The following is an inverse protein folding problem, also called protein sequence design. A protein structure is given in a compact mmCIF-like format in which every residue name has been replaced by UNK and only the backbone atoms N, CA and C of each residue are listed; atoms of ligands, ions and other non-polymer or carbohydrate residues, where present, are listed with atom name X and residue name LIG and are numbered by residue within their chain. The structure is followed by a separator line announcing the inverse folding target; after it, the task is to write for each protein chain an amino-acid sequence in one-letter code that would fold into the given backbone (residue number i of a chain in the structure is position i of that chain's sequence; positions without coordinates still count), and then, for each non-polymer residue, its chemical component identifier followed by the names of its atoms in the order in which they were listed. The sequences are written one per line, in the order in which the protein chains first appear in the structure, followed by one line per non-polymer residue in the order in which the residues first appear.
data_IF_541834970504
#
_entry.id   IF_541834970504
#
_cell.length_a   1.000
_cell.length_b   1.000
_cell.length_c   1.000
_cell.angle_alpha   90.00
_cell.angle_beta   90.00
_cell.angle_gamma   90.00
#
_symmetry.space_group_name_H-M   'P 1'
#
loop_
_entity.id
_entity.type
_entity.pdbx_description
1 polymer ?
#
# COMPACT_ATOMS: atom_id res chain seq x y z
N UNK A 1 5.65 -0.80 -7.51
CA UNK A 1 4.75 -1.85 -7.87
C UNK A 1 3.59 -1.31 -8.34
N UNK A 2 2.69 -1.98 -7.81
CA UNK A 2 1.44 -1.62 -8.05
C UNK A 2 0.66 -0.24 -8.86
N UNK A 3 1.31 0.54 -8.38
CA UNK A 3 0.87 2.01 -9.32
C UNK A 3 1.69 2.22 -10.61
N UNK A 4 3.24 1.69 -10.49
CA UNK A 4 3.80 1.44 -11.81
C UNK A 4 3.45 0.28 -12.83
N UNK A 5 2.42 -0.70 -11.92
CA UNK A 5 2.08 -1.53 -13.13
C UNK A 5 0.49 -1.63 -14.14
N UNK A 6 -0.23 -0.31 -13.22
CA UNK A 6 -1.41 0.03 -13.87
C UNK A 6 -1.11 0.75 -15.25
N UNK A 7 -1.93 -0.11 -16.31
CA UNK A 7 -1.40 0.26 -17.34
C UNK A 7 -2.28 1.71 -18.00
N UNK A 8 -3.31 1.97 -17.53
CA UNK A 8 -4.35 2.99 -17.02
C UNK A 8 -4.18 4.18 -16.23
N UNK A 9 -3.10 4.23 -15.31
CA UNK A 9 -3.08 4.67 -14.43
C UNK A 9 -4.29 4.63 -13.10
N UNK A 10 -5.12 4.02 -13.01
CA UNK A 10 -5.90 3.75 -11.68
C UNK A 10 -5.65 3.93 -10.62
N UNK A 11 -4.01 3.68 -10.07
CA UNK A 11 -3.54 3.88 -8.96
C UNK A 11 -3.01 4.65 -8.63
N UNK A 12 -3.74 5.42 -7.47
CA UNK A 12 -2.91 6.59 -7.50
C UNK A 12 -2.72 7.04 -6.10
N UNK A 13 -1.44 7.81 -5.58
CA UNK A 13 -1.19 8.11 -4.35
C UNK A 13 -2.58 9.23 -3.79
N UNK A 14 -2.79 9.19 -2.96
CA UNK A 14 -3.77 10.20 -1.89
C UNK A 14 -2.91 10.97 -0.85
N UNK A 15 -2.65 12.01 -1.77
CA UNK A 15 -1.64 13.30 -0.79
C UNK A 15 -2.27 13.79 0.64
N UNK A 16 -3.96 13.50 0.84
CA UNK A 16 -3.85 13.73 2.26
C UNK A 16 -3.50 12.64 3.53
N UNK A 17 -4.13 11.60 2.84
CA UNK A 17 -3.76 10.31 3.66
C UNK A 17 -2.80 9.53 3.48
N UNK A 18 -1.77 9.26 2.47
CA UNK A 18 -0.69 8.86 1.90
C UNK A 18 -1.17 7.40 1.41
N UNK A 19 -1.97 7.09 0.93
CA UNK A 19 -2.85 5.88 0.98
C UNK A 19 -2.63 5.92 -0.77
N UNK A 20 -2.43 4.62 -1.44
CA UNK A 20 -2.73 4.77 -2.79
C UNK A 20 -3.81 3.74 -3.21
N UNK A 21 -5.06 5.02 -3.89
CA UNK A 21 -6.30 4.76 -3.72
C UNK A 21 -6.80 3.92 -5.46
N UNK A 22 -7.47 3.18 -5.81
CA UNK A 22 -7.93 3.05 -6.68
C UNK A 22 -9.25 3.87 -7.04
N UNK A 23 -8.91 4.77 -8.40
CA UNK A 23 -10.14 4.94 -9.17
C UNK A 23 -10.85 4.18 -9.88
N UNK A 24 -11.76 4.36 -8.91
CA UNK A 24 -12.48 2.83 -9.73
C UNK A 24 -13.32 3.18 -11.04
N UNK A 25 -13.21 4.51 -12.13
CA UNK A 25 -14.01 4.77 -12.83
C UNK A 25 -12.51 4.69 -14.37
N UNK A 26 -11.31 4.45 -13.53
CA UNK A 26 -10.68 4.35 -14.38
C UNK A 26 -9.44 2.31 -14.52
N UNK A 27 -10.25 2.01 -13.48
CA UNK A 27 -9.60 0.19 -13.30
C UNK A 27 -10.63 -0.26 -14.41
N UNK A 28 -10.03 -1.17 -15.06
CA UNK A 28 -10.24 -2.05 -16.08
C UNK A 28 -10.36 -3.42 -15.71
N UNK A 29 -10.04 -3.75 -14.73
CA UNK A 29 -10.08 -5.23 -13.80
C UNK A 29 -8.43 -5.90 -14.66
N UNK A 30 -8.08 -5.17 -15.19
CA UNK A 30 -6.85 -6.30 -16.06
C UNK A 30 -6.26 -6.93 -14.72
N UNK A 31 -6.37 -6.71 -13.85
CA UNK A 31 -5.47 -7.83 -12.34
C UNK A 31 -3.93 -7.38 -12.42
N UNK A 32 -3.09 -6.60 -13.17
CA UNK A 32 -1.81 -6.72 -13.49
C UNK A 32 -0.77 -6.38 -12.13
N UNK A 33 -1.62 -4.97 -11.13
CA UNK A 33 -1.46 -4.99 -10.20
C UNK A 33 -1.51 -5.90 -9.13
N UNK A 34 -2.30 -6.91 -9.00
CA UNK A 34 -2.19 -8.22 -7.75
C UNK A 34 -0.92 -9.18 -8.42
N UNK A 35 -0.89 -9.28 -9.59
CA UNK A 35 0.63 -10.17 -9.44
C UNK A 35 2.31 -9.15 -9.54
N UNK A 36 1.85 -7.85 -9.66
CA UNK A 36 3.03 -6.78 -9.47
C UNK A 36 3.16 -6.38 -8.00
N UNK A 37 2.29 -6.68 -6.90
CA UNK A 37 2.12 -6.65 -5.81
C UNK A 37 3.53 -7.48 -4.70
N UNK A 38 4.58 -7.65 -4.54
CA UNK A 38 5.07 -8.64 -3.23
C UNK A 38 4.55 -8.91 -2.16
N UNK A 39 3.48 -8.40 -1.54
CA UNK A 39 2.59 -8.43 -0.58
C UNK A 39 1.71 -9.06 -0.47
N UNK A 40 1.22 -9.12 -1.73
CA UNK A 40 -0.85 -9.84 -2.25
C UNK A 40 -1.57 -9.20 -2.00
N UNK A 41 -1.44 -7.67 -1.71
CA UNK A 41 -2.83 -7.37 -0.76
C UNK A 41 -3.62 -6.21 -1.80
N UNK A 42 -3.63 -6.83 -3.09
CA UNK A 42 -4.57 -6.14 -4.07
C UNK A 42 -5.37 -7.59 -4.16
N UNK A 43 -6.52 -7.48 -4.41
CA UNK A 43 -7.47 -8.57 -4.10
C UNK A 43 -8.42 -8.01 -5.55
N UNK A 44 -9.19 -9.12 -6.24
CA UNK A 44 -10.12 -8.74 -7.21
C UNK A 44 -11.69 -9.23 -6.85
N UNK A 45 -12.39 -8.11 -7.20
CA UNK A 45 -13.58 -8.12 -7.19
C UNK A 45 -14.45 -9.01 -8.27
N UNK A 46 -15.14 -9.93 -7.80
CA UNK A 46 -15.73 -10.17 -9.14
C UNK A 46 -16.75 -10.00 -9.26
N UNK A 47 -17.58 -9.33 -8.23
CA UNK A 47 -19.02 -8.78 -8.53
C UNK A 47 -18.98 -7.24 -8.81
N UNK A 48 -17.56 -6.30 -8.86
CA UNK A 48 -17.58 -5.28 -9.64
C UNK A 48 -16.67 -5.31 -10.60
N UNK A 49 -15.89 -6.44 -11.20
CA UNK A 49 -15.37 -6.70 -12.13
C UNK A 49 -13.57 -5.64 -12.15
N UNK A 50 -14.29 -5.50 -10.45
CA UNK A 50 -12.61 -4.41 -10.71
C UNK A 50 -11.38 -4.93 -9.24
N UNK A 51 -10.33 -4.55 -8.57
CA UNK A 51 -9.34 -4.61 -8.24
C UNK A 51 -10.08 -3.59 -6.97
N UNK A 52 -9.88 -4.00 -5.65
CA UNK A 52 -9.58 -3.52 -4.32
C UNK A 52 -8.60 -3.41 -3.43
N UNK A 53 -8.18 -2.48 -2.80
CA UNK A 53 -6.73 -2.27 -2.28
C UNK A 53 -7.48 -1.85 -1.14
N UNK A 54 -6.26 -1.71 0.56
CA UNK A 54 -6.63 -0.35 1.49
C UNK A 54 -6.55 0.71 0.87
N UNK A 55 -7.44 1.60 1.24
CA UNK A 55 -7.62 2.77 1.16
C UNK A 55 -7.56 3.81 2.42
N UNK A 56 -6.86 2.88 3.23
CA UNK A 56 -6.68 3.82 4.82
C UNK A 56 -8.15 4.25 5.33
N UNK A 57 -8.96 3.26 4.89
CA UNK A 57 -10.25 3.92 5.21
C UNK A 57 -10.04 5.67 5.63
N UNK A 58 -9.83 6.34 4.03
CA UNK A 58 -9.84 7.76 4.32
C UNK A 58 -8.91 8.62 5.60
N UNK A 59 -7.93 7.97 6.05
CA UNK A 59 -7.32 8.77 7.14
C UNK A 59 -7.31 7.70 8.36
N UNK A 60 -9.08 6.98 8.39
CA UNK A 60 -9.53 6.59 9.72
C UNK A 60 -9.16 5.24 9.83
N UNK A 61 -8.07 4.41 9.86
CA UNK A 61 -7.80 3.17 9.99
C UNK A 61 -9.16 2.55 10.88
N UNK A 62 -10.08 1.87 10.21
CA UNK A 62 -11.15 0.92 11.29
C UNK A 62 -10.87 -0.09 12.28
N UNK A 63 -9.43 -0.89 10.80
CA UNK A 63 -9.26 -1.88 12.22
C UNK A 63 -7.73 -1.95 12.89
N UNK A 64 -7.26 -0.49 13.30
CA UNK A 64 -6.86 0.16 14.56
C UNK A 64 -7.73 0.53 15.65
N UNK A 65 -8.56 0.71 15.19
CA UNK A 65 -9.93 1.20 16.28
C UNK A 65 -10.46 -0.18 17.15
N UNK A 66 -11.02 -1.35 15.93
CA UNK A 66 -11.92 -1.97 15.82
C UNK A 66 -11.01 -3.01 16.91
N UNK A 67 -9.25 -3.04 16.80
CA UNK A 67 -8.55 -4.08 17.69
C UNK A 67 -8.22 -3.87 18.84
N UNK A 68 -9.45 -4.79 19.68
CA UNK A 68 -9.37 -5.29 21.01
C UNK A 68 -8.37 -5.08 21.80
N UNK A 69 -7.14 -5.83 21.57
CA UNK A 69 -5.76 -5.80 22.22
C UNK A 69 -5.03 -4.80 21.91
N UNK A 70 -5.31 -3.88 20.95
CA UNK A 70 -4.35 -2.47 21.32
C UNK A 70 -3.06 -3.36 20.21
N UNK A 71 -2.77 -4.25 19.31
CA UNK A 71 -2.36 -4.77 19.11
C UNK A 71 -1.81 -4.08 17.36
N UNK A 72 -2.89 -3.42 17.21
CA UNK A 72 -2.51 -2.65 15.88
C UNK A 72 -2.86 -0.87 16.33
N UNK A 73 -2.15 0.03 15.91
CA UNK A 73 -1.83 1.27 15.94
C UNK A 73 -1.58 1.91 14.96
N UNK A 74 -2.24 2.92 15.15
CA UNK A 74 -2.00 4.05 13.94
C UNK A 74 -1.40 5.14 14.37
N UNK A 75 0.12 5.32 13.96
CA UNK A 75 0.46 6.39 14.52
C UNK A 75 1.73 7.29 13.46
N UNK A 76 2.04 8.26 13.74
CA UNK A 76 3.30 8.79 12.19
C UNK A 76 4.26 7.59 12.82
N UNK A 77 4.72 7.73 11.40
CA UNK A 77 6.00 6.97 10.74
C UNK A 77 7.47 7.24 11.47
N UNK A 78 7.56 8.35 11.75
CA UNK A 78 8.37 9.03 12.39
C UNK A 78 8.19 9.00 14.12
N UNK A 79 7.22 9.12 14.54
CA UNK A 79 7.40 8.63 15.54
C UNK A 79 7.31 7.28 16.30
N UNK A 80 8.26 6.12 14.92
CA UNK A 80 8.63 4.89 15.34
C UNK A 80 9.73 4.81 15.38
N UNK A 81 10.77 3.84 15.23
CA UNK A 81 12.02 3.52 15.37
C UNK A 81 12.36 3.18 13.65
N UNK A 82 11.37 3.46 12.86
CA UNK A 82 11.75 3.36 11.46
C UNK A 82 12.90 4.26 10.36
N UNK A 83 13.76 5.33 10.81
CA UNK A 83 14.59 5.72 10.42
C UNK A 83 15.47 5.23 10.81
N UNK A 84 15.52 4.48 12.22
CA UNK A 84 16.71 3.85 12.71
C UNK A 84 17.35 2.48 12.05
N UNK A 85 15.49 1.86 11.55
CA UNK A 85 15.52 0.70 10.47
C UNK A 85 16.11 0.66 8.93
N UNK A 86 15.59 1.88 8.51
CA UNK A 86 16.14 2.01 7.15
C UNK A 86 17.81 2.57 7.24
N UNK A 87 18.48 2.92 8.41
CA UNK A 87 19.90 3.56 8.21
C UNK A 87 20.22 1.78 8.34
N UNK A 88 20.12 1.37 9.36
CA UNK A 88 20.86 -0.48 9.36
C UNK A 88 20.31 -1.44 8.10
N UNK A 89 19.07 -0.90 7.26
CA UNK A 89 18.68 -1.46 6.01
C UNK A 89 20.01 -1.21 5.12
N UNK A 90 20.04 -0.14 5.23
CA UNK A 90 21.09 0.87 3.91
C UNK A 90 22.67 0.17 4.30
N UNK A 91 22.49 0.05 5.43
CA UNK A 91 24.56 -0.55 5.88
C UNK A 91 24.08 -2.66 4.95
N UNK A 92 23.00 -2.71 5.39
CA UNK A 92 22.98 -4.17 4.98
C UNK A 92 22.61 -4.49 3.36
N UNK A 93 22.45 -3.54 2.51
CA UNK A 93 22.09 -3.73 1.14
C UNK A 93 22.78 -3.22 0.39
N UNK A 94 23.14 -5.26 0.18
CA UNK A 94 24.12 -5.42 -0.76
C UNK A 94 23.70 -5.14 -2.19
N UNK A 95 22.51 -4.74 -2.39
CA UNK A 95 22.41 -4.51 -4.05
C UNK A 95 23.08 -2.72 -4.69
N UNK A 96 23.12 -2.12 -3.46
CA UNK A 96 23.79 -0.84 -3.39
C UNK A 96 25.49 -0.97 -3.77
N UNK A 97 26.15 -1.96 -3.41
CA UNK A 97 27.23 -2.39 -3.69
C UNK A 97 28.14 -2.97 -4.85
N UNK A 98 26.77 -3.23 -5.71
CA UNK A 98 27.00 -3.81 -7.08
C UNK A 98 26.48 -2.87 -8.25
N UNK A 99 26.45 -1.63 -7.88
CA UNK A 99 26.35 -0.36 -8.59
C UNK A 99 27.55 0.39 -8.74
#
# INVERSE_FOLDING_TARGET
WCMQACPVDAIVLNAVTGSKDIVNDRCVGCKVCTIACPFGTVNYNSASGKVIKCDLCGGNPQCAEACPTGAITYIDADATGLERMRQWAGKTDTQRAAA
#
